data_IF_228859599431
#
_entry.id   IF_228859599431
#
_cell.length_a   1.000
_cell.length_b   1.000
_cell.length_c   1.000
_cell.angle_alpha   90.00
_cell.angle_beta   90.00
_cell.angle_gamma   90.00
#
_symmetry.space_group_name_H-M   'P 1'
#
loop_
_entity.id
_entity.type
_entity.pdbx_description
1 polymer ?
#
# COMPACT_ATOMS: atom_id res chain seq x y z
N UNK A 1 54.71 -22.54 -54.73
CA UNK A 1 54.12 -21.84 -53.65
C UNK A 1 53.82 -22.69 -52.43
N UNK A 2 54.83 -23.37 -51.54
CA UNK A 2 55.56 -22.72 -50.38
C UNK A 2 55.00 -21.99 -49.75
N UNK A 3 55.27 -22.40 -48.25
CA UNK A 3 56.03 -22.98 -47.67
C UNK A 3 56.19 -23.38 -46.57
N UNK A 4 55.94 -24.59 -45.59
CA UNK A 4 57.26 -24.85 -44.64
C UNK A 4 57.57 -24.07 -43.46
N UNK A 5 57.82 -24.59 -42.18
CA UNK A 5 58.75 -24.34 -41.19
C UNK A 5 58.52 -23.97 -40.17
N UNK A 6 58.82 -24.31 -38.46
CA UNK A 6 58.77 -24.33 -37.58
C UNK A 6 58.38 -24.25 -36.19
N UNK A 7 58.98 -24.81 -35.41
CA UNK A 7 59.90 -25.22 -34.28
C UNK A 7 59.80 -23.71 -33.00
N UNK A 8 59.75 -24.46 -32.10
CA UNK A 8 60.49 -23.08 -30.71
C UNK A 8 59.49 -23.17 -29.73
N UNK A 9 58.96 -24.16 -28.53
CA UNK A 9 60.67 -23.68 -27.23
C UNK A 9 59.27 -22.53 -26.56
N UNK A 10 59.27 -22.19 -25.46
CA UNK A 10 59.75 -23.11 -24.22
C UNK A 10 59.90 -22.04 -23.05
N UNK A 11 59.57 -22.56 -21.92
CA UNK A 11 60.00 -21.70 -20.08
C UNK A 11 58.70 -20.88 -20.08
N UNK A 12 58.57 -20.65 -18.64
CA UNK A 12 58.71 -19.50 -17.54
C UNK A 12 57.93 -18.68 -17.18
N UNK A 13 56.96 -18.80 -16.41
CA UNK A 13 57.48 -17.87 -14.93
C UNK A 13 55.89 -16.99 -14.96
N UNK A 14 56.45 -16.62 -13.77
CA UNK A 14 55.47 -15.26 -12.86
C UNK A 14 54.43 -14.75 -12.68
N UNK A 15 53.89 -14.89 -11.54
CA UNK A 15 52.34 -13.97 -10.82
C UNK A 15 52.80 -12.33 -11.32
N UNK A 16 51.01 -12.30 -11.48
CA UNK A 16 51.25 -10.28 -11.22
C UNK A 16 49.55 -9.99 -10.51
N UNK A 17 49.12 -9.49 -9.94
CA UNK A 17 47.82 -9.62 -9.22
C UNK A 17 47.26 -8.50 -10.03
N UNK A 18 46.15 -7.79 -10.03
CA UNK A 18 45.74 -6.14 -9.84
C UNK A 18 44.32 -6.10 -10.56
N UNK A 19 43.41 -6.27 -9.91
CA UNK A 19 42.26 -5.16 -9.74
C UNK A 19 41.73 -5.44 -10.80
N UNK A 20 39.93 -5.70 -10.45
CA UNK A 20 38.73 -5.03 -11.29
C UNK A 20 37.46 -5.71 -10.74
N UNK A 21 37.28 -5.11 -9.22
CA UNK A 21 36.33 -5.75 -8.75
C UNK A 21 36.46 -4.36 -7.45
N UNK A 22 35.35 -3.47 -8.22
CA UNK A 22 34.91 -2.35 -7.06
C UNK A 22 33.68 -1.45 -7.97
N UNK A 23 33.24 -2.36 -8.88
CA UNK A 23 31.85 -1.48 -9.84
C UNK A 23 30.84 -3.09 -9.88
N UNK A 24 30.70 -3.74 -8.78
CA UNK A 24 29.42 -4.49 -8.53
C UNK A 24 28.63 -4.55 -7.31
N UNK A 25 29.15 -3.65 -6.59
CA UNK A 25 27.96 -3.41 -5.09
C UNK A 25 26.97 -2.20 -5.81
N UNK A 26 27.10 -1.20 -6.07
CA UNK A 26 25.93 -0.01 -6.55
C UNK A 26 24.65 -0.22 -7.05
N UNK A 27 25.07 -1.36 -8.39
CA UNK A 27 23.80 -1.84 -8.61
C UNK A 27 22.93 -3.16 -7.83
N UNK A 28 23.32 -3.96 -7.17
CA UNK A 28 23.03 -4.50 -6.79
C UNK A 28 22.32 -4.27 -5.62
N UNK A 29 22.55 -3.12 -4.63
CA UNK A 29 21.90 -2.19 -3.57
C UNK A 29 20.26 -1.46 -4.48
N UNK A 30 20.92 -0.85 -5.50
CA UNK A 30 19.80 -0.26 -6.32
C UNK A 30 18.78 -1.07 -6.94
N UNK A 31 18.73 -2.76 -7.22
CA UNK A 31 17.67 -3.28 -7.46
C UNK A 31 17.03 -3.88 -6.24
N UNK A 32 17.92 -4.09 -5.15
CA UNK A 32 17.76 -4.57 -3.51
C UNK A 32 16.46 -3.36 -3.17
N UNK A 33 16.64 -2.26 -3.22
CA UNK A 33 15.77 -1.51 -2.88
C UNK A 33 14.77 -1.04 -3.89
N UNK A 34 14.84 -1.34 -5.27
CA UNK A 34 13.86 -1.17 -6.43
C UNK A 34 12.65 -2.03 -5.82
N UNK A 35 13.00 -3.84 -5.55
CA UNK A 35 12.40 -4.32 -5.35
C UNK A 35 11.31 -4.14 -4.36
N UNK A 36 11.57 -4.03 -3.40
CA UNK A 36 11.34 -3.04 -1.77
C UNK A 36 10.37 -2.08 -2.00
N UNK A 37 10.32 -1.72 -2.87
CA UNK A 37 9.87 0.11 -3.20
C UNK A 37 8.42 -0.71 -3.90
N UNK A 38 9.04 -1.34 -4.88
CA UNK A 38 7.93 -2.47 -5.77
C UNK A 38 6.54 -3.06 -4.91
N UNK A 39 7.10 -3.80 -4.06
CA UNK A 39 6.61 -4.69 -3.13
C UNK A 39 5.54 -3.64 -2.30
N UNK A 40 5.39 -2.20 -1.96
CA UNK A 40 4.82 -2.06 -0.98
C UNK A 40 3.72 -0.95 -1.68
N UNK A 41 4.55 -0.56 -2.97
CA UNK A 41 3.03 0.01 -4.06
C UNK A 41 2.57 -1.41 -4.48
N UNK A 42 2.58 -2.68 -4.62
CA UNK A 42 1.83 -3.34 -4.82
C UNK A 42 0.86 -3.85 -3.98
N UNK A 43 0.79 -3.74 -2.83
CA UNK A 43 0.60 -4.06 -1.45
C UNK A 43 -0.56 -3.22 -1.21
N UNK A 44 -0.14 -1.92 -1.02
CA UNK A 44 -0.84 -0.61 -1.14
C UNK A 44 -1.98 -1.40 -2.17
N UNK A 45 -1.65 -0.82 -3.60
CA UNK A 45 -2.90 -1.01 -4.72
C UNK A 45 -3.80 -2.08 -3.89
N UNK A 46 -3.28 -3.53 -3.55
CA UNK A 46 -4.31 -4.73 -3.37
C UNK A 46 -4.54 -4.57 -2.58
N UNK A 47 -4.54 -3.79 -1.34
CA UNK A 47 -5.11 -3.41 -0.22
C UNK A 47 -6.19 -2.20 -0.67
N UNK A 48 -5.96 -1.43 -1.48
CA UNK A 48 -7.10 -0.62 -1.98
C UNK A 48 -8.45 -0.99 -2.70
N UNK A 49 -7.76 -2.31 -3.65
CA UNK A 49 -8.29 -2.96 -4.20
C UNK A 49 -9.80 -3.64 -3.71
N UNK A 50 -9.32 -4.18 -2.56
CA UNK A 50 -9.75 -5.12 -1.59
C UNK A 50 -10.84 -3.96 -0.78
N UNK A 51 -10.45 -3.08 -0.22
CA UNK A 51 -10.98 -2.08 0.74
C UNK A 51 -12.39 -1.46 -0.41
N UNK A 52 -11.52 -1.12 -1.62
CA UNK A 52 -13.11 -0.69 -2.39
C UNK A 52 -14.19 -1.78 -2.87
N UNK A 53 -13.91 -3.45 -2.79
CA UNK A 53 -14.81 -3.88 -3.20
C UNK A 53 -15.47 -4.04 -1.69
N UNK A 54 -14.92 -3.90 -0.72
CA UNK A 54 -15.58 -3.98 0.99
C UNK A 54 -16.51 -3.11 0.95
N UNK A 55 -16.48 -1.81 0.53
CA UNK A 55 -17.09 -0.43 0.61
C UNK A 55 -18.38 -0.98 -0.70
N UNK A 56 -17.79 -1.46 -2.26
CA UNK A 56 -19.17 -1.66 -2.76
C UNK A 56 -20.56 -2.04 -2.26
N UNK A 57 -19.46 -3.44 -1.10
CA UNK A 57 -20.70 -4.48 -0.87
C UNK A 57 -21.29 -3.65 0.32
N UNK A 58 -20.73 -2.84 1.19
CA UNK A 58 -21.45 -2.16 2.40
C UNK A 58 -22.47 -1.43 1.98
N UNK A 59 -22.31 -0.51 0.69
CA UNK A 59 -22.95 0.38 -0.14
C UNK A 59 -24.38 0.01 -0.32
N UNK A 60 -24.00 -1.57 -1.45
CA UNK A 60 -24.98 -1.94 -1.66
C UNK A 60 -25.78 -2.61 -0.23
N UNK A 61 -25.24 -3.23 0.78
CA UNK A 61 -25.86 -3.91 1.81
C UNK A 61 -26.82 -2.33 2.25
N UNK A 62 -25.75 -1.22 2.57
CA UNK A 62 -26.69 0.06 3.03
C UNK A 62 -28.04 0.26 2.50
N UNK A 63 -27.80 0.58 1.01
CA UNK A 63 -29.12 0.78 -0.39
C UNK A 63 -30.65 -0.01 0.52
N UNK A 64 -29.93 -1.41 0.13
CA UNK A 64 -31.44 -2.29 0.06
C UNK A 64 -31.34 -2.92 1.65
N UNK A 65 -30.36 -3.51 1.75
CA UNK A 65 -30.58 -4.76 3.18
C UNK A 65 -30.86 -3.11 4.44
N UNK A 66 -30.18 -2.20 4.41
CA UNK A 66 -30.38 -1.46 5.65
C UNK A 66 -31.58 -0.43 6.20
N UNK A 67 -31.78 -0.09 4.61
CA UNK A 67 -33.11 0.86 4.63
C UNK A 67 -34.69 -0.04 4.72
N UNK A 68 -34.55 -1.23 4.64
CA UNK A 68 -35.23 -2.34 4.76
C UNK A 68 -35.49 -3.02 6.54
N UNK A 69 -34.57 -2.37 6.44
CA UNK A 69 -34.48 -2.64 8.60
C UNK A 69 -35.66 -1.60 9.37
N UNK A 70 -35.71 -2.36 10.21
CA UNK A 70 -36.97 -1.24 11.12
C UNK A 70 -35.28 -0.73 12.21
N UNK A 71 -34.20 0.04 11.82
CA UNK A 71 -33.22 0.49 12.31
C UNK A 71 -33.54 2.03 12.38
N UNK A 72 -32.98 2.76 13.58
CA UNK A 72 -33.47 4.16 13.47
C UNK A 72 -32.66 5.04 12.35
N UNK A 73 -33.45 5.67 12.39
CA UNK A 73 -32.74 7.34 11.35
C UNK A 73 -31.06 6.88 11.83
N UNK A 74 -31.33 7.52 12.70
CA UNK A 74 -29.71 8.46 13.01
C UNK A 74 -28.65 6.73 13.14
N UNK A 75 -28.84 5.76 13.35
CA UNK A 75 -28.46 4.49 13.03
C UNK A 75 -28.04 4.45 11.46
N UNK A 76 -28.81 5.00 10.42
CA UNK A 76 -29.26 4.66 8.71
C UNK A 76 -28.21 5.70 8.53
N UNK A 77 -28.04 6.88 9.13
CA UNK A 77 -27.18 8.37 8.83
C UNK A 77 -25.54 7.95 9.02
N UNK A 78 -25.58 7.02 10.51
CA UNK A 78 -23.94 6.44 10.24
C UNK A 78 -23.17 5.83 9.80
N UNK A 79 -24.33 4.78 9.37
CA UNK A 79 -24.43 3.47 8.41
C UNK A 79 -23.87 4.28 6.60
N UNK A 80 -24.64 5.34 6.64
CA UNK A 80 -24.11 5.92 5.29
C UNK A 80 -22.96 6.96 5.70
N UNK A 81 -22.35 7.36 6.39
CA UNK A 81 -21.33 8.09 6.57
C UNK A 81 -20.00 7.28 6.71
N UNK A 82 -20.55 6.17 7.37
CA UNK A 82 -18.94 5.33 7.49
C UNK A 82 -18.85 5.09 6.06
N UNK A 83 -19.73 4.56 5.34
CA UNK A 83 -19.82 4.18 3.50
C UNK A 83 -19.14 4.92 3.07
N UNK A 84 -19.69 6.29 2.80
CA UNK A 84 -19.19 7.46 2.21
C UNK A 84 -17.62 7.63 2.56
N UNK A 85 -17.48 7.51 3.56
CA UNK A 85 -15.73 7.83 4.11
C UNK A 85 -14.83 6.40 3.60
N UNK A 86 -15.08 5.63 3.93
CA UNK A 86 -15.14 4.13 3.25
C UNK A 86 -14.60 4.24 1.68
N UNK A 87 -15.52 4.61 1.42
CA UNK A 87 -15.63 4.58 -0.05
C UNK A 87 -14.44 5.90 -0.69
N UNK A 88 -14.44 7.03 -0.51
CA UNK A 88 -13.47 8.11 -0.48
C UNK A 88 -11.84 7.31 -0.43
N UNK A 89 -11.70 6.91 0.82
CA UNK A 89 -10.28 6.77 1.43
C UNK A 89 -9.66 5.58 0.97
N UNK A 90 -10.97 4.21 0.57
CA UNK A 90 -10.72 3.07 -0.85
C UNK A 90 -9.72 3.97 -1.93
N UNK A 91 -10.13 4.74 -2.42
CA UNK A 91 -9.73 5.93 -3.67
C UNK A 91 -8.96 6.46 -3.12
N UNK A 92 -8.60 7.32 -1.99
CA UNK A 92 -7.36 7.67 -1.78
C UNK A 92 -5.99 6.80 -1.25
N UNK A 93 -6.37 5.40 -1.04
CA UNK A 93 -5.52 4.61 -1.09
C UNK A 93 -4.91 3.97 -2.13
N UNK A 94 -5.78 4.00 -3.09
CA UNK A 94 -5.07 3.37 -4.31
C UNK A 94 -4.21 4.05 -5.32
N UNK A 95 -5.18 6.15 -4.99
CA UNK A 95 -3.83 6.88 -5.12
C UNK A 95 -2.37 6.92 -4.61
N UNK A 96 -2.30 6.44 -3.27
CA UNK A 96 -1.38 6.50 -2.24
C UNK A 96 -0.63 5.36 -3.10
N UNK A 97 -0.90 4.76 -3.77
CA UNK A 97 -0.36 3.23 -4.64
C UNK A 97 0.77 3.96 -5.41
N UNK A 98 0.54 4.65 -5.65
CA UNK A 98 1.46 5.54 -6.71
C UNK A 98 2.36 7.04 -6.61
N UNK A 99 2.16 7.32 -5.13
CA UNK A 99 3.08 8.46 -4.45
C UNK A 99 4.57 7.58 -4.10
N UNK A 100 4.56 9.26 -3.88
CA UNK A 100 6.90 8.63 -3.49
C UNK A 100 7.21 7.84 -2.42
N UNK A 101 5.91 7.91 -1.31
CA UNK A 101 6.03 6.76 -0.04
C UNK A 101 4.91 5.98 0.00
N UNK A 102 5.07 5.24 -0.60
CA UNK A 102 3.26 4.52 -0.58
C UNK A 102 2.97 3.53 0.33
N UNK A 103 4.03 2.99 1.22
CA UNK A 103 3.44 2.14 2.58
C UNK A 103 2.96 3.23 3.48
N UNK A 104 4.14 4.35 3.76
CA UNK A 104 3.96 5.85 4.48
C UNK A 104 2.37 6.26 4.24
N UNK A 105 1.72 6.61 3.14
CA UNK A 105 0.11 6.78 2.80
C UNK A 105 -0.47 5.95 3.02
N UNK A 106 -0.32 4.37 2.73
CA UNK A 106 -1.17 3.90 2.74
C UNK A 106 -1.34 2.94 3.74
N UNK A 107 -0.71 3.17 4.72
CA UNK A 107 -0.27 2.57 6.17
C UNK A 107 -1.16 3.44 7.57
N UNK A 108 -0.90 4.79 7.06
CA UNK A 108 -2.12 6.29 7.95
C UNK A 108 -3.13 5.92 7.78
N UNK A 109 -3.73 5.88 6.04
CA UNK A 109 -4.90 6.20 5.26
C UNK A 109 -5.76 4.10 5.57
N UNK A 110 -5.15 3.58 6.06
CA UNK A 110 -5.68 2.24 6.56
C UNK A 110 -6.20 2.35 7.96
N UNK A 111 -4.64 2.63 8.57
CA UNK A 111 -5.37 2.71 9.99
C UNK A 111 -6.87 3.71 10.10
N UNK A 112 -6.70 5.11 9.55
CA UNK A 112 -7.69 6.12 9.89
C UNK A 112 -8.74 5.40 9.41
N UNK A 113 -8.48 4.54 8.30
CA UNK A 113 -10.39 3.73 8.02
C UNK A 113 -10.78 2.84 9.09
N UNK A 114 -9.42 1.89 9.33
CA UNK A 114 -10.43 1.73 10.38
C UNK A 114 -10.62 2.19 11.45
N UNK A 115 -9.97 2.98 12.13
CA UNK A 115 -10.83 3.47 13.39
C UNK A 115 -11.93 4.40 13.24
N UNK A 116 -11.78 5.04 11.96
CA UNK A 116 -12.97 5.90 11.67
C UNK A 116 -14.21 4.94 11.51
N UNK A 117 -13.71 4.41 10.06
CA UNK A 117 -14.99 3.89 9.47
C UNK A 117 -15.75 2.30 10.37
N UNK A 118 -14.75 1.77 11.39
CA UNK A 118 -14.84 0.41 11.68
C UNK A 118 -15.94 0.58 13.17
N UNK A 119 -16.02 1.71 14.11
CA UNK A 119 -16.70 2.05 14.96
C UNK A 119 -18.04 2.74 14.88
N UNK A 120 -17.95 3.63 13.70
CA UNK A 120 -19.26 3.89 12.31
C UNK A 120 -20.41 2.79 12.02
N UNK A 121 -19.51 1.33 11.67
CA UNK A 121 -19.85 0.25 11.29
C UNK A 121 -20.76 -0.41 12.40
N UNK A 122 -20.00 -0.52 13.37
CA UNK A 122 -20.56 -1.50 14.76
C UNK A 122 -21.51 -0.57 15.31
N UNK A 123 -21.17 0.78 15.68
CA UNK A 123 -22.21 1.34 16.57
C UNK A 123 -23.76 1.12 15.06
N UNK A 124 -23.68 1.83 13.99
CA UNK A 124 -25.23 1.56 12.81
C UNK A 124 -25.68 0.21 12.82
N UNK A 125 -24.60 -0.62 13.41
CA UNK A 125 -25.24 -2.17 13.23
C UNK A 125 -25.77 -2.83 14.86
N UNK A 126 -25.65 -2.69 15.73
CA UNK A 126 -25.59 -3.03 16.94
C UNK A 126 -26.27 -2.08 18.02
N UNK A 127 -26.40 -1.04 17.51
CA UNK A 127 -26.72 0.71 18.13
C UNK A 127 -26.01 1.19 19.85
N UNK A 128 -24.66 0.11 19.92
CA UNK A 128 -23.98 0.18 20.97
C UNK A 128 -22.68 1.68 20.65
N UNK A 129 -22.77 2.70 21.21
CA UNK A 129 -21.29 3.58 20.69
C UNK A 129 -20.08 3.16 21.85
N UNK A 130 -19.94 1.91 22.65
CA UNK A 130 -18.49 1.82 23.21
C UNK A 130 -17.35 2.27 22.50
N UNK A 131 -17.20 1.97 20.99
CA UNK A 131 -16.00 2.65 20.13
C UNK A 131 -16.07 3.57 19.48
N UNK A 132 -17.45 4.71 19.75
CA UNK A 132 -17.35 5.84 19.03
C UNK A 132 -16.14 6.90 19.63
N UNK A 133 -15.36 6.63 20.42
CA UNK A 133 -14.50 7.61 20.98
C UNK A 133 -12.88 7.25 19.27
N UNK A 134 -13.34 6.10 19.36
CA UNK A 134 -11.92 5.92 17.97
C UNK A 134 -11.96 6.98 17.26
N UNK A 135 -13.45 7.05 16.36
CA UNK A 135 -13.51 8.01 15.44
C UNK A 135 -12.98 9.42 15.10
N UNK A 136 -13.17 10.16 16.04
CA UNK A 136 -12.07 11.43 16.18
C UNK A 136 -10.38 11.08 15.33
N UNK A 137 -10.14 10.14 16.22
CA UNK A 137 -8.56 9.74 16.12
C UNK A 137 -8.26 9.37 14.75
N UNK A 138 -9.55 8.51 14.08
CA UNK A 138 -9.74 8.22 12.99
C UNK A 138 -9.57 9.02 11.44
N UNK A 139 -10.43 10.34 12.12
CA UNK A 139 -10.47 11.23 11.46
C UNK A 139 -8.81 12.46 10.59
N UNK A 140 -8.15 12.44 12.19
CA UNK A 140 -7.41 13.19 12.25
C UNK A 140 -5.68 12.26 11.49
N UNK A 141 -6.21 10.52 11.43
CA UNK A 141 -5.51 9.85 10.58
C UNK A 141 -5.61 10.09 9.09
N UNK A 142 -6.75 10.10 8.94
CA UNK A 142 -7.05 10.68 7.43
C UNK A 142 -6.05 11.83 6.87
N UNK A 143 -6.72 13.15 7.88
CA UNK A 143 -5.91 14.16 7.62
C UNK A 143 -4.26 14.21 7.31
N UNK A 144 -3.75 13.63 7.93
CA UNK A 144 -2.83 13.04 8.21
C UNK A 144 -1.49 12.16 7.00
N UNK A 145 -2.78 11.05 6.55
CA UNK A 145 -2.67 10.34 5.50
C UNK A 145 -2.51 11.51 3.79
N UNK A 146 -3.72 12.09 3.72
CA UNK A 146 -3.69 12.73 2.91
C UNK A 146 -2.25 13.61 2.56
N UNK A 147 -1.70 13.91 3.42
CA UNK A 147 -0.78 15.27 4.01
C UNK A 147 0.13 14.01 3.58
N UNK A 148 0.35 12.63 4.07
CA UNK A 148 1.31 12.18 3.62
C UNK A 148 1.34 11.47 1.78
N UNK A 149 0.63 11.59 1.18
CA UNK A 149 0.34 11.59 -0.28
C UNK A 149 1.21 12.66 -0.58
N UNK A 150 1.47 14.46 -0.22
CA UNK A 150 1.89 14.91 -0.55
C UNK A 150 3.14 15.09 -0.76
N UNK A 151 4.01 14.14 0.11
CA UNK A 151 5.41 14.23 0.22
C UNK A 151 6.06 12.88 -0.97
#
# INVERSE_FOLDING_TARGET
MEADAGSGGGGGGGGGGGGCFCWAGSVSLLFLTQTAAMSASSAVQRLAALSGALAVTAGAYGAHGLRLSNRDDYQKELYSTANTYHFYHSLALLGASRCRKPALAGTVLLAGMGCFCGPLYHQALTGDPSFSKLAPVGGVLFIVGWLAMAL
#
